data_IF_620287906438
#
_entry.id   IF_620287906438
#
_cell.length_a   1.000
_cell.length_b   1.000
_cell.length_c   1.000
_cell.angle_alpha   90.00
_cell.angle_beta   90.00
_cell.angle_gamma   90.00
#
_symmetry.space_group_name_H-M   'P 1'
#
loop_
_entity.id
_entity.type
_entity.pdbx_description
1 polymer ?
#
# COMPACT_ATOMS: atom_id res chain seq x y z
N UNK A 1 -1.92 -15.56 -5.37
CA UNK A 1 -2.28 -14.80 -5.12
C UNK A 1 -2.58 -15.46 -3.18
N UNK A 2 -1.90 -14.70 -2.17
CA UNK A 2 -1.93 -15.26 -0.82
C UNK A 2 -3.30 -14.56 -0.08
N UNK A 3 -4.07 -15.12 1.16
CA UNK A 3 -4.46 -14.67 2.30
C UNK A 3 -3.79 -14.48 3.51
N UNK A 4 -3.93 -13.44 3.88
CA UNK A 4 -3.22 -13.29 5.36
C UNK A 4 -4.09 -13.12 6.22
N UNK A 5 -4.46 -13.55 6.97
CA UNK A 5 -4.99 -13.85 8.77
C UNK A 5 -4.16 -12.44 9.66
N UNK A 6 -4.68 -11.26 10.13
CA UNK A 6 -4.22 -10.66 11.13
C UNK A 6 -4.44 -11.20 12.57
N UNK A 7 -3.59 -11.52 13.80
CA UNK A 7 -4.14 -11.66 14.92
C UNK A 7 -4.93 -10.30 15.13
N UNK A 8 -5.89 -10.28 16.58
CA UNK A 8 -7.00 -9.22 16.65
C UNK A 8 -5.80 -8.17 16.87
N UNK A 9 -4.97 -8.15 17.76
CA UNK A 9 -4.02 -7.12 18.31
C UNK A 9 -3.36 -6.32 17.23
N UNK A 10 -3.20 -6.87 15.93
CA UNK A 10 -2.31 -6.65 14.65
C UNK A 10 -3.29 -5.79 13.72
N UNK A 11 -4.66 -6.17 14.02
CA UNK A 11 -5.96 -5.51 13.32
C UNK A 11 -5.76 -4.28 14.16
N UNK A 12 -6.26 -4.52 15.55
CA UNK A 12 -6.20 -3.13 16.02
C UNK A 12 -4.97 -1.77 16.06
N UNK A 13 -4.12 -2.40 16.21
CA UNK A 13 -2.98 -1.70 15.90
C UNK A 13 -2.78 -0.95 14.96
N UNK A 14 -3.38 -1.73 13.27
CA UNK A 14 -3.08 -1.45 12.34
C UNK A 14 -4.40 -0.11 11.90
N UNK A 15 -5.54 -0.51 12.64
CA UNK A 15 -6.44 0.59 12.68
C UNK A 15 -6.43 1.65 13.02
N UNK A 16 -5.55 1.84 14.00
CA UNK A 16 -4.97 3.12 15.07
C UNK A 16 -3.96 3.61 14.14
N UNK A 17 -3.22 3.30 13.89
CA UNK A 17 -2.58 3.70 12.57
C UNK A 17 -3.50 4.60 11.39
N UNK A 18 -4.19 3.96 11.08
CA UNK A 18 -4.85 4.27 9.96
C UNK A 18 -6.05 6.04 10.19
N UNK A 19 -6.31 5.33 11.57
CA UNK A 19 -7.12 6.87 12.18
C UNK A 19 -6.63 7.69 12.54
N UNK A 20 -4.57 7.77 12.75
CA UNK A 20 -4.02 8.33 13.18
C UNK A 20 -3.51 9.46 11.63
N UNK A 21 -3.25 8.60 10.87
CA UNK A 21 -3.22 9.19 9.34
C UNK A 21 -4.24 10.10 9.47
N UNK A 22 -5.64 9.51 9.06
CA UNK A 22 -6.79 10.32 8.76
C UNK A 22 -6.97 11.56 10.01
N UNK A 23 -6.67 11.62 11.36
CA UNK A 23 -7.01 12.66 12.04
C UNK A 23 -5.78 13.95 11.64
N UNK A 24 -4.61 12.72 11.51
CA UNK A 24 -2.92 14.26 11.23
C UNK A 24 -3.64 14.94 9.65
N UNK A 25 -4.79 14.24 8.80
CA UNK A 25 -4.48 15.15 7.77
C UNK A 25 -6.27 15.55 7.55
N UNK A 26 -7.34 15.63 8.62
CA UNK A 26 -8.46 15.66 7.93
C UNK A 26 -8.46 17.31 7.65
N UNK A 27 -8.17 18.15 8.26
CA UNK A 27 -8.30 19.54 7.81
C UNK A 27 -7.33 20.18 6.74
N UNK A 28 -6.53 18.83 5.70
CA UNK A 28 -5.65 19.33 5.08
C UNK A 28 -6.16 18.97 3.65
N UNK A 29 -7.49 18.94 3.68
CA UNK A 29 -7.53 17.93 2.07
C UNK A 29 -7.46 18.56 1.17
N UNK A 30 -7.05 20.41 1.14
CA UNK A 30 -6.86 21.14 0.06
C UNK A 30 -5.10 21.42 -0.12
N UNK A 31 -4.24 20.90 0.99
CA UNK A 31 -3.13 20.87 0.83
C UNK A 31 -2.56 20.36 -0.80
N UNK A 32 -1.22 20.91 -1.33
CA UNK A 32 -0.70 20.72 -2.66
C UNK A 32 -0.41 19.00 -2.72
N UNK A 33 -0.22 18.56 -2.08
CA UNK A 33 0.36 16.55 -2.32
C UNK A 33 -0.98 15.98 -1.53
N UNK A 34 -2.30 16.20 -1.47
CA UNK A 34 -3.10 15.46 -0.56
C UNK A 34 -4.13 14.75 -2.10
N UNK A 35 -3.95 13.66 -2.34
CA UNK A 35 -3.90 12.77 -3.44
C UNK A 35 -5.12 12.39 -3.57
N UNK A 36 -6.09 12.56 -2.52
CA UNK A 36 -7.68 12.23 -1.76
C UNK A 36 -8.80 13.01 -2.83
N UNK A 37 -8.32 14.04 -3.31
CA UNK A 37 -9.66 14.87 -3.85
C UNK A 37 -10.65 14.30 -4.53
N UNK A 38 -10.27 13.20 -5.23
CA UNK A 38 -11.07 12.21 -5.93
C UNK A 38 -11.54 11.11 -5.84
N UNK A 39 -11.42 10.87 -4.39
CA UNK A 39 -11.98 9.21 -3.93
C UNK A 39 -13.31 9.08 -3.73
N UNK A 40 -13.64 8.02 -4.25
CA UNK A 40 -15.17 7.59 -3.92
C UNK A 40 -15.65 6.79 -2.21
N UNK A 41 -14.68 7.12 -1.79
CA UNK A 41 -14.72 6.53 0.23
C UNK A 41 -13.78 7.97 0.61
N UNK A 42 -14.69 7.70 1.86
CA UNK A 42 -14.69 8.44 2.98
C UNK A 42 -12.85 8.51 3.28
N UNK A 43 -12.03 9.44 3.54
CA UNK A 43 -10.71 9.49 4.06
C UNK A 43 -10.14 8.26 5.04
N UNK A 44 -11.22 8.02 6.18
CA UNK A 44 -10.98 7.84 7.38
C UNK A 44 -10.80 6.02 6.71
N UNK A 45 -11.43 5.63 6.28
CA UNK A 45 -11.71 4.47 5.42
C UNK A 45 -10.73 3.75 4.70
N UNK A 46 -10.34 4.98 3.79
CA UNK A 46 -9.18 4.54 3.09
C UNK A 46 -7.88 4.33 3.80
N UNK A 47 -7.69 5.41 4.84
CA UNK A 47 -6.55 5.01 5.67
C UNK A 47 -5.96 4.15 6.78
N UNK A 48 -7.47 3.66 7.25
CA UNK A 48 -7.78 2.71 8.04
C UNK A 48 -7.23 1.03 6.77
N UNK A 49 -8.11 0.71 5.88
CA UNK A 49 -7.48 -0.10 4.96
C UNK A 49 -6.40 0.13 4.52
N UNK A 50 -5.42 1.00 3.84
CA UNK A 50 -4.11 0.78 3.81
C UNK A 50 -3.14 0.49 4.86
N UNK A 51 -3.32 0.92 5.77
CA UNK A 51 -2.49 0.47 7.03
C UNK A 51 -2.78 -1.22 7.44
N UNK A 52 -4.21 -1.80 7.55
CA UNK A 52 -4.11 -2.78 7.61
C UNK A 52 -3.62 -3.71 6.09
N UNK A 53 -3.63 -3.59 5.28
CA UNK A 53 -2.88 -4.00 3.68
C UNK A 53 -1.27 -3.83 4.00
N UNK A 54 -0.92 -2.72 4.46
CA UNK A 54 0.89 -2.69 4.55
C UNK A 54 1.10 -3.37 5.96
N UNK A 55 0.36 -3.61 7.27
CA UNK A 55 0.81 -4.60 7.70
C UNK A 55 0.79 -6.29 7.69
N UNK A 56 -0.08 -6.41 6.85
CA UNK A 56 -0.26 -7.59 6.05
C UNK A 56 0.68 -8.28 5.26
N UNK A 57 1.27 -7.56 4.12
CA UNK A 57 2.46 -7.54 3.66
C UNK A 57 3.60 -7.48 4.22
N UNK A 58 4.07 -6.75 5.67
CA UNK A 58 4.85 -7.08 6.38
C UNK A 58 5.01 -8.12 6.94
N UNK A 59 3.96 -8.78 7.50
CA UNK A 59 3.84 -10.05 7.97
C UNK A 59 4.44 -10.80 7.22
N UNK A 60 3.78 -10.83 5.61
CA UNK A 60 3.61 -12.07 4.57
C UNK A 60 5.71 -12.27 4.44
N UNK A 61 5.61 -11.05 4.05
CA UNK A 61 7.35 -10.96 3.66
C UNK A 61 8.03 -11.18 4.82
N UNK A 62 7.87 -10.90 6.33
CA UNK A 62 8.84 -10.72 7.48
C UNK A 62 9.32 -9.71 7.39
N UNK A 63 9.04 -8.70 7.37
CA UNK A 63 9.80 -7.28 7.13
C UNK A 63 9.12 -6.47 8.32
N UNK A 64 9.92 -5.32 8.43
CA UNK A 64 9.29 -4.54 9.08
C UNK A 64 8.82 -3.32 8.59
N UNK A 65 7.36 -3.40 9.20
CA UNK A 65 6.44 -2.45 8.91
C UNK A 65 6.60 -0.72 9.38
N UNK A 66 6.75 -0.10 9.06
CA UNK A 66 7.25 1.38 9.40
C UNK A 66 5.73 1.87 10.20
N UNK A 67 4.71 1.63 9.80
CA UNK A 67 3.89 2.54 10.62
C UNK A 67 3.85 4.11 10.45
N UNK A 68 4.33 4.33 9.44
CA UNK A 68 4.40 5.93 9.34
C UNK A 68 3.11 6.96 9.23
N UNK A 69 3.27 7.61 10.27
CA UNK A 69 1.96 8.89 10.47
C UNK A 69 2.48 10.16 9.59
N UNK A 70 1.79 10.50 8.84
CA UNK A 70 2.37 11.61 8.00
C UNK A 70 1.53 12.64 8.29
N UNK A 71 1.92 14.01 8.01
CA UNK A 71 0.71 15.04 7.61
C UNK A 71 1.06 15.81 6.08
N UNK A 72 0.08 16.03 5.67
CA UNK A 72 -0.07 16.20 3.84
C UNK A 72 0.95 17.63 3.97
N UNK A 73 0.94 18.55 4.94
CA UNK A 73 2.38 19.77 4.94
C UNK A 73 3.56 19.48 5.14
N UNK A 74 4.15 18.08 5.33
CA UNK A 74 4.77 17.83 5.88
C UNK A 74 5.61 16.48 4.53
N UNK A 75 5.05 16.10 3.86
CA UNK A 75 4.87 15.11 2.42
C UNK A 75 6.10 14.88 1.76
N UNK A 76 7.20 16.25 2.06
CA UNK A 76 8.34 16.04 1.50
C UNK A 76 9.36 15.35 2.18
N UNK A 77 9.14 15.03 3.44
CA UNK A 77 9.90 14.52 5.02
C UNK A 77 9.98 13.08 5.00
N UNK A 78 8.53 12.86 4.03
CA UNK A 78 8.44 11.02 4.22
C UNK A 78 8.23 10.73 2.77
N UNK A 79 8.35 11.37 1.81
CA UNK A 79 7.92 10.81 0.58
C UNK A 79 8.71 9.78 0.13
N UNK A 80 9.99 9.61 0.64
CA UNK A 80 10.94 8.63 0.00
C UNK A 80 10.86 6.93 1.26
N UNK A 81 10.27 7.32 2.19
CA UNK A 81 10.23 6.23 3.24
C UNK A 81 9.23 4.97 2.59
N UNK A 82 9.76 4.29 2.28
CA UNK A 82 8.90 3.01 2.10
C UNK A 82 7.83 2.50 3.23
N UNK A 83 6.85 1.82 2.45
CA UNK A 83 5.60 1.37 3.50
C UNK A 83 6.22 0.18 4.29
N UNK A 84 6.96 -0.89 3.87
CA UNK A 84 7.66 -2.12 4.50
C UNK A 84 9.04 -1.99 4.03
N UNK A 85 9.84 -2.05 4.88
CA UNK A 85 11.28 -2.85 4.94
C UNK A 85 12.00 -1.42 4.30
N UNK A 86 12.58 -2.07 3.21
CA UNK A 86 13.72 -1.39 2.44
C UNK A 86 13.07 -0.52 1.11
N UNK A 87 12.56 -1.06 0.81
CA UNK A 87 11.95 -0.72 -0.27
C UNK A 87 10.68 -0.97 -1.30
N UNK A 88 9.78 -1.96 -0.18
CA UNK A 88 7.98 -2.11 -0.37
C UNK A 88 7.31 -0.89 -0.70
N UNK A 89 6.31 -0.70 -1.83
CA UNK A 89 5.07 0.17 -1.65
C UNK A 89 4.10 -0.81 -1.51
N UNK A 90 3.03 -0.36 -1.10
CA UNK A 90 1.51 -0.95 -0.68
C UNK A 90 0.56 -0.63 -1.57
N UNK A 91 -0.31 -1.11 -2.57
CA UNK A 91 -1.33 -0.58 -2.62
C UNK A 91 -2.48 -1.04 -2.76
N UNK A 92 -3.36 -0.02 -2.23
CA UNK A 92 -4.88 -1.10 -1.88
C UNK A 92 -5.66 -0.56 -3.63
N UNK A 93 -6.35 -1.95 -3.93
CA UNK A 93 -6.99 -2.21 -4.99
C UNK A 93 -8.00 -2.31 -4.28
N UNK A 94 -9.48 -1.48 -4.83
CA UNK A 94 -10.60 -1.97 -4.40
C UNK A 94 -11.52 -2.72 -5.30
N UNK A 95 -11.80 -2.81 -6.37
CA UNK A 95 -12.77 -3.86 -7.08
C UNK A 95 -12.00 -3.50 -8.39
N UNK A 96 -11.00 -2.98 -8.74
CA UNK A 96 -10.66 -2.68 -9.92
C UNK A 96 -9.44 -4.43 -9.87
N UNK A 97 -8.98 -4.66 -11.52
CA UNK A 97 -8.46 -5.75 -11.71
C UNK A 97 -6.81 -5.47 -11.94
N UNK A 98 -6.79 -4.51 -11.52
CA UNK A 98 -4.84 -3.64 -12.14
C UNK A 98 -4.58 -2.71 -10.69
N UNK A 99 -3.47 -2.69 -10.19
CA UNK A 99 -2.73 -1.89 -9.73
C UNK A 99 -2.01 -0.83 -10.01
N UNK A 100 -2.45 0.62 -9.63
CA UNK A 100 -1.49 1.53 -9.92
C UNK A 100 -0.25 1.75 -9.63
N UNK A 101 1.09 1.71 -10.37
CA UNK A 101 2.46 2.06 -10.37
C UNK A 101 2.54 3.76 -10.55
N UNK A 102 2.68 4.49 -9.27
CA UNK A 102 3.19 5.41 -9.88
C UNK A 102 3.98 6.07 -10.16
N UNK A 103 4.31 7.38 -10.90
CA UNK A 103 6.21 8.21 -10.89
C UNK A 103 6.76 7.82 -10.48
N UNK A 104 6.40 8.67 -9.06
CA UNK A 104 7.51 8.51 -7.63
C UNK A 104 7.80 7.39 -7.32
N UNK A 105 7.16 6.14 -7.61
CA UNK A 105 7.91 4.37 -7.59
C UNK A 105 8.85 4.49 -7.94
N UNK A 106 8.98 4.99 -9.31
CA UNK A 106 10.27 4.31 -10.16
C UNK A 106 11.64 5.24 -10.03
N UNK A 107 12.51 4.40 -10.58
CA UNK A 107 14.06 5.09 -10.75
C UNK A 107 14.54 4.98 -8.86
N UNK A 108 14.05 3.94 -8.13
CA UNK A 108 14.20 3.80 -6.85
C UNK A 108 14.31 2.16 -6.45
N UNK A 109 14.26 0.91 -7.12
CA UNK A 109 14.59 -0.39 -6.46
C UNK A 109 13.04 -0.54 -5.70
N UNK A 110 12.02 0.29 -6.20
CA UNK A 110 10.99 -0.12 -5.35
C UNK A 110 10.02 -1.17 -6.05
N UNK A 111 9.58 -1.54 -4.86
CA UNK A 111 8.66 -2.94 -5.02
C UNK A 111 6.91 -2.61 -5.03
N UNK A 112 6.57 -3.24 -5.61
CA UNK A 112 4.60 -2.76 -5.56
C UNK A 112 4.36 -3.95 -5.04
N UNK A 113 3.46 -4.09 -4.02
CA UNK A 113 2.76 -4.73 -3.92
C UNK A 113 1.18 -4.85 -4.27
N UNK A 114 0.03 -5.39 -4.43
CA UNK A 114 -1.23 -5.10 -4.48
C UNK A 114 -2.22 -5.89 -3.42
N UNK A 115 -2.92 -4.93 -2.72
CA UNK A 115 -3.58 -5.80 -1.47
C UNK A 115 -4.90 -5.17 -1.40
N UNK A 116 -6.11 -5.97 -0.60
CA UNK A 116 -7.14 -5.67 -0.53
C UNK A 116 -8.03 -6.41 0.43
N UNK A 117 -8.12 -5.90 1.27
CA UNK A 117 -8.45 -5.91 2.96
C UNK A 117 -10.17 -7.03 2.48
N UNK A 118 -9.81 -8.17 3.03
CA UNK A 118 -11.76 -8.80 2.59
C UNK A 118 -12.71 -8.34 3.49
N UNK A 119 -13.84 -7.94 2.88
CA UNK A 119 -14.91 -7.12 3.04
C UNK A 119 -15.68 -7.68 4.31
N UNK A 120 -15.83 -9.38 4.21
CA UNK A 120 -16.56 -10.23 5.05
C UNK A 120 -15.50 -10.90 6.33
N UNK A 121 -14.06 -10.57 5.72
CA UNK A 121 -13.67 -11.41 6.74
C UNK A 121 -12.39 -10.07 7.41
N UNK A 122 -12.74 -9.47 8.08
CA UNK A 122 -12.34 -7.94 8.49
C UNK A 122 -11.02 -8.22 8.94
N UNK A 123 -10.64 -9.48 9.51
CA UNK A 123 -9.09 -9.51 9.58
C UNK A 123 -7.97 -10.03 8.61
N UNK A 124 -8.95 -10.73 7.64
CA UNK A 124 -8.38 -11.18 6.26
C UNK A 124 -7.96 -10.00 5.03
N UNK A 125 -6.72 -10.43 4.24
CA UNK A 125 -5.97 -9.49 3.66
C UNK A 125 -5.81 -10.31 2.38
N UNK A 126 -5.98 -10.03 1.21
CA UNK A 126 -5.40 -10.71 0.01
C UNK A 126 -4.32 -10.04 -0.92
N UNK A 127 -3.30 -10.29 -0.82
CA UNK A 127 -2.32 -10.42 -1.47
C UNK A 127 -2.06 -10.23 -2.93
N UNK A 128 -2.38 -9.94 -4.34
CA UNK A 128 -2.25 -10.65 -4.98
C UNK A 128 -1.30 -11.06 -5.64
N UNK A 129 -0.36 -10.32 -5.42
CA UNK A 129 1.25 -10.15 -6.12
C UNK A 129 1.62 -8.62 -5.80
N UNK A 130 3.07 -9.31 -6.67
CA UNK A 130 4.23 -7.58 -6.62
C UNK A 130 5.03 -8.02 -7.78
N UNK A 131 5.70 -6.54 -8.18
CA UNK A 131 6.42 -6.30 -9.39
C UNK A 131 7.35 -5.23 -8.98
N UNK A 132 8.01 -4.98 -9.33
CA UNK A 132 9.31 -3.69 -9.77
C UNK A 132 8.56 -3.18 -10.37
N UNK A 133 8.56 -1.67 -9.48
CA UNK A 133 7.72 -0.27 -10.00
C UNK A 133 8.18 -0.21 -11.50
N UNK A 134 9.85 0.34 -11.85
CA UNK A 134 9.95 0.26 -13.18
C UNK A 134 9.62 -0.72 -14.21
N UNK A 135 9.40 -2.13 -14.34
CA UNK A 135 8.91 -2.39 -15.06
C UNK A 135 7.27 -2.48 -14.73
N UNK A 136 6.59 -2.37 -13.74
CA UNK A 136 5.64 -2.52 -13.62
C UNK A 136 5.28 -1.28 -14.72
N UNK A 137 5.32 -0.20 -14.28
CA UNK A 137 5.42 1.27 -15.03
C UNK A 137 5.90 1.08 -16.42
N UNK A 138 6.70 0.72 -16.76
CA UNK A 138 6.89 0.43 -18.09
C UNK A 138 6.16 -0.36 -19.35
N UNK A 139 5.82 -1.88 -18.53
CA UNK A 139 4.59 -2.24 -18.96
C UNK A 139 2.96 -2.18 -18.60
N UNK A 140 2.58 -1.17 -17.86
CA UNK A 140 1.40 -0.60 -17.55
C UNK A 140 0.53 0.18 -18.82
N UNK A 141 -0.90 0.28 -18.09
CA UNK A 141 -1.04 0.58 -19.23
C UNK A 141 -1.72 2.17 -18.68
N UNK A 142 -1.10 3.91 -19.22
CA UNK A 142 -0.91 4.58 -18.86
C UNK A 142 -2.58 5.02 -18.78
N UNK A 143 -2.78 6.13 -17.77
CA UNK A 143 -3.93 6.49 -17.10
C UNK A 143 -3.58 7.85 -16.54
N UNK A 144 -4.54 8.79 -16.16
CA UNK A 144 -4.24 10.42 -15.88
C UNK A 144 -3.54 10.26 -14.63
N UNK A 145 -3.72 9.03 -13.48
CA UNK A 145 -2.67 9.07 -12.14
C UNK A 145 -1.61 8.30 -12.42
N UNK A 146 -1.27 7.91 -13.48
CA UNK A 146 0.28 6.69 -13.26
C UNK A 146 -0.12 5.45 -14.52
N UNK A 147 0.34 4.66 -14.07
CA UNK A 147 0.29 3.72 -15.35
C UNK A 147 -0.47 2.58 -14.25
N UNK A 148 -1.46 1.66 -15.12
CA UNK A 148 -2.12 0.69 -14.13
C UNK A 148 -1.15 -0.89 -14.71
N UNK A 149 -1.29 -1.79 -14.06
CA UNK A 149 -0.45 -3.17 -14.39
C UNK A 149 -2.00 -4.26 -13.60
N UNK A 150 -1.66 -4.91 -14.68
CA UNK A 150 -3.01 -6.42 -14.51
C UNK A 150 -2.77 -7.34 -13.28
N UNK A 151 -3.66 -7.40 -11.97
CA UNK A 151 -3.22 -8.26 -11.12
C UNK A 151 -2.98 -9.85 -11.28
N UNK A 152 -3.32 -10.20 -12.52
CA UNK A 152 -2.75 -11.31 -13.31
C UNK A 152 -2.13 -11.73 -13.38
N UNK A 153 -0.91 -10.55 -13.55
CA UNK A 153 0.01 -10.49 -14.42
C UNK A 153 1.01 -10.34 -13.29
N UNK A 154 1.05 -10.39 -11.84
CA UNK A 154 1.69 -9.94 -11.04
C UNK A 154 2.56 -11.31 -10.38
N UNK A 155 4.30 -11.19 -9.90
CA UNK A 155 4.29 -12.19 -9.54
C UNK A 155 3.94 -12.25 -8.05
N UNK A 156 3.42 -13.81 -7.81
CA UNK A 156 3.54 -14.35 -6.54
C UNK A 156 4.20 -15.43 -5.74
N UNK A 157 5.26 -15.28 -6.11
CA UNK A 157 6.24 -16.18 -5.53
C UNK A 157 6.86 -15.62 -4.02
N UNK A 158 6.51 -15.39 -3.20
CA UNK A 158 6.51 -14.85 -1.80
C UNK A 158 7.58 -15.49 -1.48
N UNK A 159 8.13 -16.47 -1.84
CA UNK A 159 8.85 -17.07 -1.12
C UNK A 159 10.95 -16.15 -1.49
N UNK A 160 10.64 -15.11 -2.15
CA UNK A 160 12.10 -15.06 -2.64
C UNK A 160 12.26 -13.84 -1.86
N UNK A 161 11.47 -13.13 -0.94
CA UNK A 161 11.47 -12.25 0.27
C UNK A 161 12.14 -12.66 1.43
N UNK A 162 12.31 -14.08 1.76
CA UNK A 162 12.59 -15.12 2.80
C UNK A 162 14.42 -15.23 2.37
N UNK A 163 14.68 -15.34 1.52
CA UNK A 163 16.10 -15.02 1.01
C UNK A 163 16.84 -13.75 1.39
N UNK A 164 16.27 -13.16 1.45
CA UNK A 164 16.89 -11.47 1.97
C UNK A 164 17.28 -10.95 3.58
N UNK A 165 16.64 -12.03 4.26
CA UNK A 165 16.63 -11.70 5.32
C UNK A 165 17.60 -12.44 6.12
N UNK A 166 18.99 -12.02 5.63
CA UNK A 166 20.37 -12.14 6.84
C UNK A 166 20.83 -10.81 7.20
#
# INVERSE_FOLDING_TARGET
MAIIKLETWEYEYASHIGIRRFTANWDKEDAEHYENKKRQEDNRTAQVASAIGELAVAKLVNQYWHATIWSADKHNQFKQLPDVGRNIEVRRVRTQDAVCIRKKDTGRGSIVFAVRPVEKEFMEVEVFGFIDADEGFARGKTVEYGNVFSLKDLRTDFSWFEEITI
#
